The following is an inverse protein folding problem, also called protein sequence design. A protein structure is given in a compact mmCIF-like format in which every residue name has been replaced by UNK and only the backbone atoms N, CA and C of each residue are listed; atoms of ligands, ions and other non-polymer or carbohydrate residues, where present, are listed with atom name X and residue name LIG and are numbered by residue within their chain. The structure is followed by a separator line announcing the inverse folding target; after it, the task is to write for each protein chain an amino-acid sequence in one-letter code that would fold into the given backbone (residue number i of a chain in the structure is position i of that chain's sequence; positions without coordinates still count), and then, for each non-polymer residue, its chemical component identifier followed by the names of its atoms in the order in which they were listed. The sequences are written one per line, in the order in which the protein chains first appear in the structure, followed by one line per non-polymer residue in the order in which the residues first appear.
data_IF_342905792437
#
_entry.id   IF_342905792437
#
_cell.length_a   1.000
_cell.length_b   1.000
_cell.length_c   1.000
_cell.angle_alpha   90.00
_cell.angle_beta   90.00
_cell.angle_gamma   90.00
#
_symmetry.space_group_name_H-M   'P 1'
#
loop_
_entity.id
_entity.type
_entity.pdbx_description
1 polymer ?
#
# COMPACT_ATOMS: atom_id res chain seq x y z
N UNK A 1 -12.79 -14.49 -8.09
CA UNK A 1 -11.61 -14.41 -8.87
C UNK A 1 -10.60 -14.15 -7.62
N UNK A 2 -9.53 -15.14 -7.21
CA UNK A 2 -9.01 -15.48 -5.46
C UNK A 2 -8.23 -13.75 -5.69
N UNK A 3 -7.62 -12.98 -6.11
CA UNK A 3 -6.95 -11.85 -6.08
C UNK A 3 -8.07 -10.46 -6.12
N UNK A 4 -9.36 -10.97 -6.79
CA UNK A 4 -9.98 -9.51 -6.92
C UNK A 4 -10.04 -9.03 -8.62
N UNK A 5 -10.43 -8.18 -8.84
CA UNK A 5 -10.21 -7.11 -9.99
C UNK A 5 -8.93 -6.57 -10.40
N UNK A 6 -8.13 -6.55 -11.28
CA UNK A 6 -6.80 -6.09 -11.59
C UNK A 6 -7.49 -4.46 -11.59
N UNK A 7 -6.86 -3.79 -10.92
CA UNK A 7 -7.10 -2.38 -10.30
C UNK A 7 -5.61 -1.44 -11.82
N UNK A 8 -6.12 -0.88 -12.72
CA UNK A 8 -5.11 -0.17 -13.75
C UNK A 8 -4.56 0.95 -13.16
N UNK A 9 -5.14 1.35 -11.97
CA UNK A 9 -3.95 2.01 -11.44
C UNK A 9 -4.14 2.00 -9.80
N UNK A 10 -3.66 1.24 -9.30
CA UNK A 10 -3.84 1.68 -7.60
C UNK A 10 -3.05 2.47 -7.12
N UNK A 11 -3.83 2.89 -5.96
CA UNK A 11 -2.83 4.11 -5.04
C UNK A 11 -2.62 3.27 -3.48
N UNK A 12 -1.43 2.97 -3.09
CA UNK A 12 -1.26 1.72 -2.02
C UNK A 12 -1.03 2.77 -0.63
N UNK A 13 -1.14 3.95 -0.84
CA UNK A 13 -1.05 4.52 0.39
C UNK A 13 -2.62 4.80 0.82
N UNK A 14 -4.11 4.00 0.18
CA UNK A 14 -5.27 3.72 0.73
C UNK A 14 -4.82 2.80 1.89
N UNK A 15 -4.42 3.28 3.16
CA UNK A 15 -4.29 3.00 4.66
C UNK A 15 -5.24 3.85 5.02
N UNK A 16 -5.92 3.20 6.22
CA UNK A 16 -7.11 4.11 7.25
C UNK A 16 -6.24 5.35 7.88
N UNK A 17 -5.03 5.02 8.19
CA UNK A 17 -4.36 6.77 8.93
C UNK A 17 -4.20 7.50 8.11
N UNK A 18 -4.71 7.33 6.83
CA UNK A 18 -4.29 8.01 5.42
C UNK A 18 -5.63 8.64 5.26
N UNK A 19 -5.94 8.82 6.18
CA UNK A 19 -7.85 9.06 5.40
C UNK A 19 -8.71 9.76 6.51
N UNK A 20 -9.68 10.40 6.71
CA UNK A 20 -10.72 11.03 7.45
C UNK A 20 -12.11 11.46 6.87
N UNK A 21 -12.76 11.49 8.11
CA UNK A 21 -14.06 11.57 7.42
C UNK A 21 -15.01 13.27 7.42
N UNK A 22 -15.16 13.75 6.36
CA UNK A 22 -15.90 15.11 6.32
C UNK A 22 -16.97 14.76 5.35
N UNK A 23 -18.44 15.12 5.87
CA UNK A 23 -19.64 15.74 5.43
C UNK A 23 -19.84 13.89 5.22
N UNK A 24 -19.36 13.34 5.79
CA UNK A 24 -19.70 11.57 5.59
C UNK A 24 -19.35 10.88 4.29
N UNK A 25 -18.32 11.88 3.93
CA UNK A 25 -17.40 11.20 2.66
C UNK A 25 -15.80 10.71 3.20
N UNK A 26 -15.05 9.79 2.78
CA UNK A 26 -14.06 9.34 3.20
C UNK A 26 -13.29 10.18 2.30
N UNK A 27 -12.14 11.46 2.98
CA UNK A 27 -11.25 11.70 2.48
C UNK A 27 -10.04 10.83 2.39
N UNK A 28 -9.07 11.00 1.33
CA UNK A 28 -7.60 10.57 1.40
C UNK A 28 -6.59 11.71 1.30
N UNK A 29 -6.01 11.28 2.11
CA UNK A 29 -4.50 11.74 2.06
C UNK A 29 -3.32 11.70 1.93
N UNK A 30 -2.04 12.10 1.58
CA UNK A 30 -0.86 11.57 1.59
C UNK A 30 -0.72 10.22 0.49
N UNK A 31 -1.30 10.62 -0.61
CA UNK A 31 -1.03 9.28 -1.77
C UNK A 31 -0.10 9.24 -2.32
N UNK A 32 1.48 8.75 -1.91
CA UNK A 32 2.76 8.70 -2.80
C UNK A 32 2.87 7.84 -3.59
N UNK A 33 2.52 6.71 -3.10
CA UNK A 33 2.85 5.53 -3.96
C UNK A 33 1.50 4.87 -4.91
N UNK A 34 1.82 4.87 -6.44
CA UNK A 34 1.07 4.73 -7.26
C UNK A 34 1.49 3.70 -8.30
N UNK A 35 0.75 2.19 -8.41
CA UNK A 35 1.49 1.05 -9.06
C UNK A 35 0.34 0.66 -10.47
N UNK A 36 0.45 0.61 -11.17
CA UNK A 36 -0.39 -0.33 -12.46
C UNK A 36 -0.58 -1.43 -11.85
N UNK A 37 -1.88 -2.44 -12.27
CA UNK A 37 -2.21 -3.48 -12.84
C UNK A 37 -1.93 -4.39 -11.06
N UNK A 38 -2.44 -3.84 -10.55
CA UNK A 38 -2.18 -4.27 -8.87
C UNK A 38 -4.06 -5.04 -8.64
N UNK A 39 -3.90 -6.07 -8.10
CA UNK A 39 -4.98 -6.51 -7.18
C UNK A 39 -5.49 -6.17 -6.28
N UNK A 40 -7.34 -5.35 -6.33
CA UNK A 40 -8.01 -4.48 -5.32
C UNK A 40 -8.06 -5.34 -4.39
N UNK A 41 -7.76 -6.45 -3.94
CA UNK A 41 -8.24 -7.00 -2.80
C UNK A 41 -6.19 -7.16 -2.09
N UNK A 42 -5.05 -6.74 -2.65
CA UNK A 42 -3.97 -6.53 -2.29
C UNK A 42 -4.12 -5.15 -1.81
N UNK A 43 -4.73 -4.15 -2.87
CA UNK A 43 -5.02 -2.59 -1.46
C UNK A 43 -5.46 -2.51 -0.55
N UNK A 44 -6.61 -4.16 -0.30
CA UNK A 44 -7.47 -3.81 1.03
C UNK A 44 -6.67 -4.84 2.01
N UNK A 45 -6.57 -5.50 1.20
CA UNK A 45 -5.23 -5.97 2.52
C UNK A 45 -4.33 -5.66 3.23
N UNK A 46 -3.72 -4.73 2.06
CA UNK A 46 -2.36 -3.88 3.16
C UNK A 46 -3.20 -2.60 3.69
N UNK A 47 -4.19 -1.90 4.10
CA UNK A 47 -5.01 -1.35 4.68
C UNK A 47 -5.79 -1.93 5.61
N UNK A 48 -6.17 -3.07 5.29
CA UNK A 48 -6.48 -3.73 6.93
C UNK A 48 -5.40 -4.78 7.80
N UNK A 49 -4.60 -5.05 7.31
CA UNK A 49 -2.87 -5.06 7.75
C UNK A 49 -2.34 -3.95 8.66
N UNK A 50 -2.28 -3.03 8.11
CA UNK A 50 -2.34 -1.74 8.85
C UNK A 50 -2.72 -1.06 9.82
N UNK A 51 -3.93 -1.43 9.65
CA UNK A 51 -4.64 -1.19 10.77
C UNK A 51 -4.76 -2.10 12.03
N UNK A 52 -4.60 -3.26 12.26
CA UNK A 52 -3.89 -3.76 12.96
C UNK A 52 -2.35 -3.60 13.67
N UNK A 53 -1.76 -3.29 12.48
CA UNK A 53 -0.11 -3.24 12.97
C UNK A 53 -0.18 -1.62 13.80
N UNK A 54 -1.03 -0.61 13.37
CA UNK A 54 -0.60 0.41 14.10
C UNK A 54 -1.95 0.24 15.43
N UNK A 55 -2.64 -0.49 15.24
CA UNK A 55 -3.90 -0.76 16.73
C UNK A 55 -4.10 -1.89 16.73
N UNK A 56 -3.16 -2.81 17.60
CA UNK A 56 -3.33 -4.12 17.84
C UNK A 56 -4.50 -4.10 18.88
N UNK A 57 -4.92 -3.10 19.44
CA UNK A 57 -6.08 -3.45 20.02
C UNK A 57 -6.93 -3.49 19.45
N UNK A 58 -7.45 -3.35 18.76
CA UNK A 58 -8.45 -3.15 17.58
C UNK A 58 -8.94 -5.16 17.43
N UNK A 59 -7.59 -5.95 17.68
CA UNK A 59 -8.29 -7.63 17.43
C UNK A 59 -9.45 -7.38 18.71
N UNK A 60 -9.59 -7.14 19.73
CA UNK A 60 -10.26 -7.45 20.76
C UNK A 60 -11.66 -6.51 20.72
N UNK A 61 -12.09 -5.99 19.46
CA UNK A 61 -13.41 -5.59 19.13
C UNK A 61 -14.01 -6.26 17.30
N UNK A 62 -12.84 -6.46 16.56
CA UNK A 62 -13.36 -7.15 15.48
C UNK A 62 -11.72 -7.97 15.51
N UNK A 63 -11.30 -9.35 15.20
CA UNK A 63 -10.66 -9.96 14.88
C UNK A 63 -10.62 -9.13 13.06
N UNK A 64 -9.24 -9.65 12.63
CA UNK A 64 -8.75 -9.63 11.31
C UNK A 64 -8.99 -10.35 10.49
N UNK A 65 -8.90 -11.68 11.17
CA UNK A 65 -9.70 -12.95 10.66
C UNK A 65 -10.80 -12.41 9.69
N UNK A 66 -11.57 -12.19 10.76
CA UNK A 66 -13.27 -11.88 10.33
C UNK A 66 -13.21 -10.88 9.16
N UNK A 67 -12.46 -9.51 8.99
CA UNK A 67 -12.67 -9.15 7.84
C UNK A 67 -12.18 -9.71 6.31
N UNK A 68 -10.80 -10.25 6.75
CA UNK A 68 -9.99 -11.11 5.64
C UNK A 68 -11.12 -12.07 5.57
N UNK A 69 -11.70 -13.05 5.98
CA UNK A 69 -13.32 -13.60 5.38
C UNK A 69 -14.02 -12.75 5.37
N UNK A 70 -13.89 -11.70 5.35
CA UNK A 70 -15.35 -11.28 4.71
C UNK A 70 -15.18 -10.41 3.14
N UNK A 71 -14.05 -10.34 3.21
CA UNK A 71 -13.69 -9.47 1.91
C UNK A 71 -13.19 -10.10 1.02
N UNK A 72 -13.17 -11.71 1.56
CA UNK A 72 -12.88 -12.77 0.63
C UNK A 72 -11.01 -12.35 0.47
N UNK A 73 -10.09 -12.58 1.17
CA UNK A 73 -8.57 -12.35 1.03
C UNK A 73 -8.30 -13.17 1.63
N UNK A 74 -8.62 -13.93 2.98
CA UNK A 74 -7.95 -15.11 2.74
C UNK A 74 -6.97 -16.14 2.52
N UNK A 75 -7.55 -16.86 1.09
CA UNK A 75 -7.14 -17.83 0.17
C UNK A 75 -5.73 -17.17 -0.30
N UNK A 76 -5.62 -15.57 -0.32
CA UNK A 76 -4.60 -14.66 -1.57
C UNK A 76 -3.93 -14.08 -0.23
N UNK A 77 -4.01 -14.47 1.03
CA UNK A 77 -2.93 -13.39 2.44
C UNK A 77 -1.33 -13.93 2.05
N UNK A 78 -0.92 -15.12 1.87
CA UNK A 78 0.10 -15.44 2.16
C UNK A 78 0.99 -14.74 0.65
N UNK A 79 -0.13 -14.80 -0.60
CA UNK A 79 0.69 -14.50 -1.51
C UNK A 79 0.52 -12.52 -1.52
N UNK A 80 -0.36 -11.81 -0.96
CA UNK A 80 0.17 -10.96 -0.32
C UNK A 80 0.89 -10.17 0.58
N UNK A 81 1.19 -11.01 1.41
CA UNK A 81 2.53 -10.52 2.50
C UNK A 81 3.46 -10.71 1.66
N UNK A 82 3.62 -11.51 0.68
CA UNK A 82 5.24 -11.67 -0.45
C UNK A 82 5.29 -10.00 -0.91
N UNK A 83 4.21 -10.05 -1.79
CA UNK A 83 3.94 -8.73 -2.34
C UNK A 83 4.42 -7.48 -1.30
N UNK A 84 3.62 -7.53 -0.37
CA UNK A 84 4.10 -6.66 0.74
C UNK A 84 5.02 -6.30 0.98
N UNK A 85 6.05 -7.22 1.34
CA UNK A 85 7.32 -7.42 1.76
C UNK A 85 7.88 -6.94 0.36
N UNK A 86 8.07 -7.29 -0.88
CA UNK A 86 8.74 -7.04 -2.03
C UNK A 86 8.15 -5.38 -2.44
N UNK A 87 7.14 -4.82 -2.07
CA UNK A 87 6.64 -3.57 -1.99
C UNK A 87 7.80 -2.69 -1.21
N UNK A 88 7.11 -3.15 0.09
CA UNK A 88 8.47 -2.39 1.64
C UNK A 88 9.55 -1.82 1.00
N UNK A 89 10.58 -3.21 0.10
CA UNK A 89 11.87 -3.15 -0.20
C UNK A 89 12.20 -2.62 -1.03
N UNK A 90 11.33 -2.45 -1.95
CA UNK A 90 11.51 -1.26 -3.30
C UNK A 90 11.14 0.08 -2.55
N UNK A 91 10.41 0.33 -1.90
CA UNK A 91 10.46 1.88 -1.12
C UNK A 91 11.41 2.11 -0.30
N UNK A 92 12.04 1.03 0.22
CA UNK A 92 13.20 1.51 1.21
C UNK A 92 14.36 1.74 0.27
N UNK A 93 14.72 0.93 -0.94
CA UNK A 93 15.53 1.07 -2.03
C UNK A 93 15.77 2.28 -2.63
N UNK A 94 14.28 3.31 -3.07
CA UNK A 94 13.96 3.96 -3.25
C UNK A 94 14.49 5.11 -2.77
N UNK A 95 13.88 5.27 -1.13
CA UNK A 95 14.67 6.26 -0.33
C UNK A 95 15.79 6.55 -0.29
N UNK A 96 16.75 5.07 -0.18
CA UNK A 96 18.00 5.49 -0.23
C UNK A 96 18.84 6.02 -1.30
N UNK A 97 18.44 5.46 -2.37
CA UNK A 97 18.26 6.53 -3.82
C UNK A 97 18.31 8.15 -3.80
N UNK A 98 16.99 8.11 -3.53
CA UNK A 98 16.74 9.75 -3.09
C UNK A 98 17.65 10.81 -2.11
N UNK A 99 17.96 9.76 -1.18
CA UNK A 99 18.66 10.80 0.04
C UNK A 99 20.39 10.45 -0.81
N UNK A 100 20.79 9.51 -1.34
CA UNK A 100 21.82 9.65 -2.44
C UNK A 100 22.30 10.88 -3.25
N UNK A 101 21.03 10.66 -4.24
CA UNK A 101 20.97 11.99 -5.10
C UNK A 101 20.84 13.09 -4.52
N UNK A 102 20.32 13.31 -3.38
CA UNK A 102 19.92 14.95 -2.89
C UNK A 102 22.07 14.82 -2.11
N UNK A 103 22.59 14.23 -1.65
CA UNK A 103 23.81 14.47 -1.29
C UNK A 103 24.49 14.90 -2.16
N UNK A 104 24.55 13.95 -3.62
CA UNK A 104 25.45 14.42 -4.94
C UNK A 104 24.74 15.59 -5.46
N UNK A 105 23.94 16.17 -4.97
CA UNK A 105 23.53 17.46 -5.52
C UNK A 105 22.36 17.09 -6.71
N UNK A 106 21.98 15.56 -7.07
CA UNK A 106 21.19 14.84 -8.19
C UNK A 106 19.94 15.52 -8.22
N UNK A 107 19.26 16.26 -9.30
CA UNK A 107 17.57 16.40 -9.33
C UNK A 107 17.24 14.99 -8.75
N UNK A 108 16.04 15.44 -7.56
CA UNK A 108 15.66 14.60 -6.89
C UNK A 108 14.21 14.01 -7.33
N UNK A 109 13.52 15.04 -8.08
CA UNK A 109 12.65 14.73 -8.85
C UNK A 109 12.62 14.15 -10.00
N UNK A 110 13.67 14.26 -10.67
CA UNK A 110 13.78 13.44 -11.87
C UNK A 110 14.14 11.82 -11.38
N UNK A 111 15.11 11.76 -10.41
CA UNK A 111 15.45 10.18 -10.09
C UNK A 111 14.45 10.02 -9.27
N UNK A 112 12.95 10.32 -8.88
CA UNK A 112 12.11 9.96 -7.85
C UNK A 112 10.96 9.44 -9.18
N UNK A 113 10.82 10.23 -10.01
CA UNK A 113 9.98 10.18 -11.32
C UNK A 113 10.45 8.24 -11.95
N UNK A 114 11.73 8.63 -12.52
CA UNK A 114 12.68 7.48 -13.26
C UNK A 114 12.31 6.06 -12.18
N UNK A 115 12.33 5.99 -10.93
CA UNK A 115 11.99 4.78 -9.94
C UNK A 115 10.91 4.45 -9.95
N UNK A 116 9.72 5.66 -9.91
CA UNK A 116 8.47 5.30 -10.24
C UNK A 116 8.19 4.34 -11.29
N UNK A 117 8.91 4.77 -12.51
CA UNK A 117 8.44 4.57 -13.88
C UNK A 117 8.89 2.76 -14.01
N UNK A 118 10.07 2.80 -13.28
CA UNK A 118 10.91 1.16 -12.77
C UNK A 118 10.01 0.44 -12.42
N UNK A 119 9.08 0.55 -11.05
CA UNK A 119 8.29 0.05 -10.08
C UNK A 119 6.78 0.04 -10.73
N UNK A 120 6.64 0.67 -12.28
CA UNK A 120 5.28 0.89 -12.72
C UNK A 120 5.67 -0.58 -13.93
N UNK A 121 4.97 -1.84 -13.31
CA UNK A 121 4.93 -3.24 -14.19
C UNK A 121 3.43 -3.69 -14.25
#
# INVERSE_FOLDING_TARGET
LAYGPILRIAYLDMILRNAFVEDGKVCWFDQEWILEDVPAKFVLCRAIAQLYYAYPEFEKFCSMQILLDKYEIKSAYEAFQILEHMFTELIFDEKQLVESAAFRGTDMKACVSNIKKLLSW
#
